data_IF_730059436907
#
_entry.id   IF_730059436907
#
_cell.length_a   1.000
_cell.length_b   1.000
_cell.length_c   1.000
_cell.angle_alpha   90.00
_cell.angle_beta   90.00
_cell.angle_gamma   90.00
#
_symmetry.space_group_name_H-M   'P 1'
#
loop_
_entity.id
_entity.type
_entity.pdbx_description
1 polymer ?
#
# COMPACT_ATOMS: atom_id res chain seq x y z
N UNK A 1 -14.70 -12.32 14.04
CA UNK A 1 -14.04 -13.06 12.74
C UNK A 1 -13.75 -12.41 11.65
N UNK A 2 -14.65 -11.33 11.37
CA UNK A 2 -13.68 -10.22 10.15
C UNK A 2 -13.64 -8.89 10.46
N UNK A 3 -13.13 -8.54 11.94
CA UNK A 3 -12.22 -7.70 12.59
C UNK A 3 -10.47 -8.27 11.80
N UNK A 4 -10.56 -9.97 12.36
CA UNK A 4 -8.91 -10.30 12.41
C UNK A 4 -8.55 -10.01 10.71
N UNK A 5 -9.30 -10.51 9.96
CA UNK A 5 -8.79 -10.26 8.53
C UNK A 5 -8.45 -9.14 8.04
N UNK A 6 -9.29 -7.75 8.49
CA UNK A 6 -8.37 -6.34 7.75
C UNK A 6 -7.37 -6.10 8.31
N UNK A 7 -7.28 -6.66 9.94
CA UNK A 7 -5.73 -6.21 10.39
C UNK A 7 -4.54 -7.23 10.01
N UNK A 8 -5.07 -8.52 9.50
CA UNK A 8 -3.94 -9.13 8.89
C UNK A 8 -3.61 -8.39 7.54
N UNK A 9 -4.50 -8.01 6.85
CA UNK A 9 -4.09 -7.42 5.49
C UNK A 9 -3.30 -6.31 5.57
N UNK A 10 -3.63 -5.34 6.59
CA UNK A 10 -2.59 -3.82 6.93
C UNK A 10 -1.20 -4.48 7.55
N UNK A 11 -1.16 -5.51 8.24
CA UNK A 11 -0.23 -6.10 9.12
C UNK A 11 0.80 -6.65 7.97
N UNK A 12 0.25 -7.42 6.66
CA UNK A 12 1.28 -7.68 5.62
C UNK A 12 2.06 -6.73 5.06
N UNK A 13 1.16 -5.69 4.95
CA UNK A 13 1.26 -4.53 3.78
C UNK A 13 2.74 -3.86 4.84
N UNK A 14 2.38 -3.87 6.12
CA UNK A 14 3.44 -3.01 6.67
C UNK A 14 4.42 -3.68 7.55
N UNK A 15 4.39 -4.93 6.86
CA UNK A 15 5.99 -6.40 7.38
C UNK A 15 5.93 -6.16 8.79
N UNK A 16 4.52 -6.72 9.26
CA UNK A 16 4.39 -7.06 10.45
C UNK A 16 4.84 -5.77 11.95
N UNK A 17 5.25 -4.70 11.24
CA UNK A 17 5.41 -3.17 12.26
C UNK A 17 4.01 -3.06 13.15
N UNK A 18 2.91 -3.20 12.22
CA UNK A 18 2.08 -2.78 13.01
C UNK A 18 1.17 -3.85 14.58
N UNK A 19 1.76 -4.92 14.16
CA UNK A 19 1.46 -5.77 15.68
C UNK A 19 2.22 -5.61 16.54
N UNK A 20 3.49 -5.20 15.96
CA UNK A 20 4.70 -4.74 17.06
C UNK A 20 4.96 -3.43 17.78
N UNK A 21 3.62 -2.65 16.96
CA UNK A 21 3.57 -1.18 17.36
C UNK A 21 5.18 -0.36 17.65
N UNK A 22 5.77 -0.53 16.22
CA UNK A 22 7.07 0.04 15.78
C UNK A 22 6.61 1.80 15.67
N UNK A 23 7.66 2.23 15.15
CA UNK A 23 7.50 3.59 14.93
C UNK A 23 7.03 3.42 13.71
N UNK A 24 7.35 2.56 12.51
CA UNK A 24 6.85 2.40 11.44
C UNK A 24 5.50 1.88 11.14
N UNK A 25 4.89 1.74 12.88
CA UNK A 25 3.56 0.98 12.14
C UNK A 25 2.54 0.95 11.35
N UNK A 26 2.38 2.66 11.05
CA UNK A 26 2.00 2.87 9.64
C UNK A 26 2.43 2.93 8.28
N UNK A 27 3.70 2.65 8.22
CA UNK A 27 4.38 2.53 7.28
C UNK A 27 3.75 3.44 5.74
N UNK A 28 4.06 3.09 4.63
CA UNK A 28 4.14 4.10 3.78
C UNK A 28 2.74 4.48 3.77
N UNK A 29 1.87 4.15 3.83
CA UNK A 29 0.31 3.68 3.79
C UNK A 29 -0.24 4.86 3.67
N UNK A 30 -0.05 6.25 4.89
CA UNK A 30 -0.58 7.22 5.09
C UNK A 30 -0.34 7.84 3.27
N UNK A 31 0.95 8.01 3.14
CA UNK A 31 1.39 9.09 1.80
C UNK A 31 0.76 8.30 0.43
N UNK A 32 0.62 6.78 0.46
CA UNK A 32 -0.51 6.14 -0.32
C UNK A 32 -1.99 7.01 -0.96
N UNK A 33 -2.36 6.72 0.46
CA UNK A 33 -3.57 7.28 0.29
C UNK A 33 -3.94 8.75 0.21
N UNK A 34 -2.61 9.76 0.46
CA UNK A 34 -2.99 10.69 0.35
C UNK A 34 -2.78 11.32 -1.18
N UNK A 35 -1.80 10.52 -2.18
CA UNK A 35 -1.61 10.57 -3.44
C UNK A 35 -2.67 10.29 -4.04
N UNK A 36 -3.84 9.08 -4.37
CA UNK A 36 -4.60 9.11 -4.65
C UNK A 36 -5.66 9.92 -4.35
N UNK A 37 -5.78 10.04 -2.84
CA UNK A 37 -6.74 11.40 -3.00
C UNK A 37 -6.43 12.92 -3.83
N UNK A 38 -4.84 13.43 -4.08
CA UNK A 38 -4.57 14.46 -4.61
C UNK A 38 -5.35 14.12 -5.90
N UNK A 39 -4.50 12.89 -6.70
CA UNK A 39 -5.25 12.43 -7.92
C UNK A 39 -6.54 12.45 -8.38
N UNK A 40 -7.35 11.98 -7.75
CA UNK A 40 -8.69 12.08 -7.50
C UNK A 40 -9.04 13.54 -7.88
N UNK A 41 -8.76 13.91 -6.95
CA UNK A 41 -9.04 15.60 -6.69
C UNK A 41 -8.57 16.69 -7.73
N UNK A 42 -7.19 16.14 -8.71
CA UNK A 42 -7.23 16.85 -10.06
C UNK A 42 -7.86 16.76 -11.21
N UNK A 43 -9.13 15.59 -10.86
CA UNK A 43 -10.12 15.10 -11.79
C UNK A 43 -11.25 15.88 -11.47
N UNK A 44 -11.17 15.86 -10.44
CA UNK A 44 -12.73 16.82 -9.96
C UNK A 44 -12.81 18.65 -9.95
N UNK A 45 -11.61 19.00 -9.42
CA UNK A 45 -11.22 20.40 -9.38
C UNK A 45 -10.19 21.07 -10.29
N UNK A 46 -10.82 21.48 -11.11
CA UNK A 46 -9.88 22.53 -12.36
C UNK A 46 -8.85 23.33 -12.26
N UNK A 47 -8.51 24.55 -10.91
CA UNK A 47 -7.73 24.56 -10.66
C UNK A 47 -6.30 23.53 -10.12
N UNK A 48 -6.31 22.24 -9.89
CA UNK A 48 -5.36 21.27 -9.55
C UNK A 48 -5.42 20.85 -11.21
N UNK A 49 -6.27 20.76 -12.07
CA UNK A 49 -6.09 20.02 -13.37
C UNK A 49 -5.22 21.10 -14.29
N UNK A 50 -5.63 22.64 -14.18
CA UNK A 50 -4.51 23.13 -14.71
C UNK A 50 -3.04 23.08 -14.01
N UNK A 51 -2.88 23.06 -12.49
CA UNK A 51 -1.55 22.38 -12.20
C UNK A 51 -1.14 21.31 -12.75
N UNK A 52 -1.95 20.31 -13.13
CA UNK A 52 -1.04 19.33 -13.67
C UNK A 52 -0.88 19.53 -15.01
N UNK A 53 -1.00 20.20 -15.54
CA UNK A 53 -1.25 21.09 -17.21
C UNK A 53 0.28 21.56 -16.91
N UNK A 54 0.71 22.37 -16.19
CA UNK A 54 1.77 23.39 -16.04
C UNK A 54 2.81 23.04 -16.39
N UNK A 55 3.03 21.16 -15.98
CA UNK A 55 4.23 20.54 -16.85
C UNK A 55 4.81 20.39 -15.26
N UNK A 56 6.96 20.56 -15.17
CA UNK A 56 7.16 20.20 -13.95
C UNK A 56 6.72 21.13 -12.82
N UNK A 57 6.68 22.25 -12.64
CA UNK A 57 6.28 23.10 -11.46
C UNK A 57 5.32 22.89 -10.71
N UNK A 58 4.25 22.43 -11.63
CA UNK A 58 2.94 22.12 -11.69
C UNK A 58 2.82 20.54 -10.63
N UNK A 59 3.53 19.78 -10.99
CA UNK A 59 3.62 18.71 -10.57
C UNK A 59 4.55 18.86 -9.02
N UNK A 60 5.35 19.42 -9.18
CA UNK A 60 6.08 19.69 -8.02
C UNK A 60 5.56 20.34 -6.83
N UNK A 61 4.02 21.24 -6.85
CA UNK A 61 3.32 21.68 -6.01
C UNK A 61 2.46 20.88 -5.35
N UNK A 62 1.83 19.78 -6.68
CA UNK A 62 1.30 18.61 -6.29
C UNK A 62 1.73 17.74 -5.25
N UNK A 63 2.95 17.51 -5.54
CA UNK A 63 3.84 16.82 -4.84
C UNK A 63 3.57 17.72 -3.35
N UNK A 64 3.79 19.09 -2.92
CA UNK A 64 3.66 19.09 -1.73
C UNK A 64 2.48 19.53 -0.73
N UNK A 65 1.43 19.69 -1.99
CA UNK A 65 0.22 19.17 -1.48
C UNK A 65 0.08 17.49 -0.48
N UNK A 66 0.66 16.71 -1.46
CA UNK A 66 0.43 14.93 -1.37
C UNK A 66 1.07 15.39 0.46
N UNK A 67 2.38 15.79 0.60
CA UNK A 67 2.99 15.67 1.47
C UNK A 67 2.20 16.44 3.01
N UNK A 68 1.69 17.60 2.88
CA UNK A 68 1.02 18.19 3.84
C UNK A 68 -0.33 17.42 3.88
N UNK A 69 -1.12 16.76 3.25
CA UNK A 69 -2.46 15.77 3.17
C UNK A 69 -1.95 14.82 3.94
N UNK A 70 -0.02 13.95 3.50
CA UNK A 70 0.02 12.50 4.22
C UNK A 70 0.48 12.53 5.62
N UNK A 71 1.06 14.28 6.36
CA UNK A 71 1.19 14.60 7.62
C UNK A 71 -0.18 14.46 8.50
N UNK A 72 -0.98 15.03 7.59
CA UNK A 72 -2.81 15.66 8.31
C UNK A 72 -3.29 13.69 8.22
N UNK A 73 -3.15 13.04 7.20
CA UNK A 73 -3.46 12.01 7.38
C UNK A 73 -2.67 10.68 8.36
N UNK A 74 -1.59 10.93 8.38
CA UNK A 74 -0.77 10.08 9.46
C UNK A 74 -1.03 10.67 11.05
N UNK A 75 -1.49 12.11 11.02
CA UNK A 75 -1.93 12.47 12.30
C UNK A 75 -3.02 11.64 12.83
N UNK A 76 -4.12 12.00 11.84
CA UNK A 76 -5.55 10.71 12.06
C UNK A 76 -5.14 9.40 12.30
N UNK A 77 -4.49 9.12 11.67
CA UNK A 77 -4.38 7.37 11.50
C UNK A 77 -3.58 7.16 12.88
N UNK A 78 -2.77 7.77 13.43
CA UNK A 78 -1.90 7.25 14.68
C UNK A 78 -2.25 7.58 15.55
N UNK A 79 -3.22 8.77 15.84
CA UNK A 79 -4.32 9.05 16.90
C UNK A 79 -5.31 8.15 17.05
N UNK A 80 -5.84 7.46 16.21
CA UNK A 80 -6.54 6.40 16.09
C UNK A 80 -6.17 5.23 16.84
N UNK A 81 -4.83 4.50 16.44
CA UNK A 81 -4.28 3.91 16.45
C UNK A 81 -3.77 3.89 18.46
N UNK A 82 -3.30 4.83 18.34
CA UNK A 82 -2.38 4.71 20.00
C UNK A 82 -3.40 5.00 20.99
N UNK A 83 -5.06 5.28 21.04
CA UNK A 83 -6.14 5.54 21.75
C UNK A 83 -6.96 4.11 21.66
N UNK A 84 -6.75 3.39 20.54
CA UNK A 84 -7.20 2.11 20.31
C UNK A 84 -6.67 0.94 21.26
N UNK A 85 -5.05 1.36 21.26
CA UNK A 85 -4.10 0.39 21.82
C UNK A 85 -3.71 0.73 23.23
N UNK A 86 -4.15 2.25 23.38
CA UNK A 86 -4.19 2.63 25.04
C UNK A 86 -5.92 1.93 25.38
N UNK A 87 -6.58 1.95 24.84
CA UNK A 87 -7.78 0.94 25.55
C UNK A 87 -7.70 -0.40 25.87
N UNK A 88 -6.74 -0.94 25.09
CA UNK A 88 -6.10 -2.14 24.98
C UNK A 88 -4.78 -3.06 26.41
N UNK A 89 -4.61 -1.65 26.56
CA UNK A 89 -3.98 -2.15 27.76
C UNK A 89 -1.67 -2.22 27.19
N UNK A 90 -2.35 -2.05 26.12
CA UNK A 90 -1.00 -2.31 25.63
C UNK A 90 -0.02 -0.96 26.12
N UNK A 91 0.14 -0.10 26.03
CA UNK A 91 0.55 1.03 26.30
C UNK A 91 1.25 0.65 27.67
N UNK A 92 1.83 0.87 28.21
CA UNK A 92 2.71 0.73 29.49
C UNK A 92 2.43 2.42 30.10
N UNK A 93 1.81 2.55 31.47
CA UNK A 93 1.17 3.78 31.86
C UNK A 93 0.16 4.20 31.94
N UNK A 94 -0.81 3.97 30.81
CA UNK A 94 -2.60 4.05 30.43
C UNK A 94 -3.04 3.57 31.17
N UNK A 95 -2.97 1.92 31.72
CA UNK A 95 -4.09 1.68 32.95
C UNK A 95 -4.10 2.15 33.94
N UNK A 96 -2.96 2.58 34.59
CA UNK A 96 -2.81 2.89 35.86
C UNK A 96 -2.19 4.29 36.31
N UNK A 97 -1.86 4.71 35.31
CA UNK A 97 -1.33 6.44 35.12
C UNK A 97 -2.45 7.67 35.45
N UNK A 98 -2.11 8.71 36.31
CA UNK A 98 -2.33 9.97 36.06
C UNK A 98 -3.18 10.64 34.49
N UNK A 99 -4.06 10.94 35.26
CA UNK A 99 -4.53 11.83 33.11
C UNK A 99 -3.81 12.10 32.33
N UNK A 100 -2.35 12.56 33.13
CA UNK A 100 -1.66 13.85 32.46
C UNK A 100 -0.76 12.31 31.46
N UNK A 101 -0.70 11.44 32.52
CA UNK A 101 0.88 10.45 31.79
C UNK A 101 -0.30 9.57 30.92
N UNK A 102 -1.32 9.87 31.07
CA UNK A 102 -2.15 9.11 30.00
C UNK A 102 -2.11 10.04 28.24
N UNK A 103 -2.16 11.25 28.42
CA UNK A 103 -2.34 12.15 27.41
C UNK A 103 -0.86 12.20 27.14
N UNK A 104 0.26 12.08 27.91
CA UNK A 104 1.69 12.56 27.28
C UNK A 104 1.84 11.04 26.69
N UNK A 105 1.77 9.42 26.87
CA UNK A 105 1.66 8.46 26.34
C UNK A 105 1.08 8.40 24.51
N UNK A 106 0.34 9.24 24.87
CA UNK A 106 -0.98 8.94 23.62
C UNK A 106 -0.12 9.66 22.46
N UNK A 107 0.73 11.01 23.19
CA UNK A 107 0.93 12.10 22.33
C UNK A 107 2.19 11.45 21.69
N UNK A 108 3.11 11.12 22.80
CA UNK A 108 4.73 10.35 22.42
C UNK A 108 4.39 9.50 21.27
N UNK A 109 3.53 8.11 21.15
CA UNK A 109 3.42 7.52 20.18
C UNK A 109 2.36 7.68 19.02
N UNK A 110 1.75 8.88 18.70
CA UNK A 110 1.05 9.52 17.99
C UNK A 110 2.37 10.47 17.21
N UNK A 111 3.25 11.02 17.79
CA UNK A 111 4.31 11.88 17.02
C UNK A 111 5.53 11.06 16.69
N UNK A 112 6.05 9.75 17.31
CA UNK A 112 6.88 8.85 16.56
C UNK A 112 5.99 8.52 15.70
N UNK A 113 5.13 7.63 15.47
CA UNK A 113 4.40 7.06 14.41
C UNK A 113 4.52 7.63 13.17
N UNK A 114 3.85 8.91 13.70
CA UNK A 114 3.40 10.45 12.35
C UNK A 114 4.97 10.33 11.77
N UNK A 115 6.24 10.79 12.92
CA UNK A 115 7.56 10.86 12.14
C UNK A 115 8.09 9.42 11.68
N UNK A 116 7.74 8.32 11.70
CA UNK A 116 8.23 7.18 11.19
C UNK A 116 7.72 7.34 9.75
N UNK A 117 6.25 7.50 9.72
CA UNK A 117 5.70 7.76 8.41
C UNK A 117 6.34 8.63 7.68
N UNK A 118 6.47 9.88 8.21
CA UNK A 118 7.21 10.87 7.55
C UNK A 118 8.49 10.32 7.03
N UNK A 119 9.55 10.01 7.49
CA UNK A 119 10.81 9.77 6.98
C UNK A 119 10.85 8.48 6.32
N UNK A 120 9.66 7.61 6.45
CA UNK A 120 9.66 6.52 5.13
C UNK A 120 9.58 7.26 3.80
N UNK A 121 8.01 8.27 3.76
CA UNK A 121 7.90 9.22 2.45
C UNK A 121 9.15 9.50 2.12
N UNK A 122 9.91 10.45 3.05
CA UNK A 122 11.13 10.77 2.74
C UNK A 122 11.96 10.30 1.47
N UNK A 123 12.29 9.05 2.20
CA UNK A 123 13.32 8.09 2.09
C UNK A 123 12.65 7.56 0.55
N UNK A 124 11.71 7.11 0.23
CA UNK A 124 10.42 6.80 -0.80
C UNK A 124 11.15 7.92 -2.42
N UNK A 125 10.98 8.89 -1.50
CA UNK A 125 10.74 10.32 -2.20
C UNK A 125 12.78 10.66 -3.09
N UNK A 126 13.48 10.54 -1.86
CA UNK A 126 15.17 10.29 -2.31
C UNK A 126 15.45 9.01 -3.18
N UNK A 127 14.43 8.15 -3.06
CA UNK A 127 14.69 6.77 -3.92
C UNK A 127 14.21 6.98 -5.74
N UNK A 128 13.03 7.76 -5.32
CA UNK A 128 12.46 8.13 -7.02
C UNK A 128 13.44 9.17 -7.44
N UNK A 129 13.93 10.13 -6.65
CA UNK A 129 14.81 11.42 -7.54
C UNK A 129 16.16 10.67 -7.95
N UNK A 130 16.94 10.29 -7.05
CA UNK A 130 18.19 9.39 -7.26
C UNK A 130 18.38 8.33 -7.81
N UNK A 131 17.69 7.48 -7.21
CA UNK A 131 17.41 6.15 -7.70
C UNK A 131 17.18 5.85 -8.93
N UNK A 132 16.57 4.68 -9.07
CA UNK A 132 15.84 3.59 -10.04
C UNK A 132 14.79 3.13 -9.90
N UNK A 133 13.72 3.74 -10.85
CA UNK A 133 11.97 3.61 -10.53
C UNK A 133 11.31 4.37 -9.98
N UNK A 134 10.49 3.58 -8.96
CA UNK A 134 9.24 4.42 -8.07
C UNK A 134 9.86 3.91 -6.68
N UNK A 135 10.33 4.76 -6.15
CA UNK A 135 10.67 4.58 -4.52
C UNK A 135 9.76 3.70 -3.44
N UNK A 136 8.67 4.52 -3.76
CA UNK A 136 7.45 4.30 -3.22
C UNK A 136 7.13 2.72 -3.23
N UNK A 137 7.02 2.19 -4.34
CA UNK A 137 7.04 0.70 -5.14
C UNK A 137 8.07 0.00 -4.44
N UNK A 138 9.03 0.61 -4.26
CA UNK A 138 10.83 0.00 -3.82
C UNK A 138 10.30 -0.34 -1.74
N UNK A 139 9.68 0.63 -1.43
CA UNK A 139 9.58 0.73 0.10
C UNK A 139 8.76 -0.26 0.66
N UNK A 140 7.13 -0.50 -0.33
CA UNK A 140 6.03 -1.06 -0.57
C UNK A 140 6.78 -2.65 -0.76
N UNK A 141 7.54 -2.87 -1.53
CA UNK A 141 7.71 -4.25 -1.78
C UNK A 141 9.01 -4.47 -0.47
N UNK A 142 9.96 -4.04 -0.30
CA UNK A 142 10.43 -4.62 0.60
C UNK A 142 9.70 -4.40 2.20
N UNK A 143 8.90 -3.74 2.36
CA UNK A 143 7.78 -4.28 3.77
C UNK A 143 7.33 -5.81 3.52
N UNK A 144 6.43 -5.71 2.21
CA UNK A 144 6.09 -7.50 2.22
C UNK A 144 7.00 -8.19 2.04
N UNK A 145 8.23 -8.04 1.33
CA UNK A 145 9.40 -9.40 1.36
C UNK A 145 10.35 -9.61 2.45
N UNK A 146 9.64 -8.29 3.78
CA UNK A 146 10.42 -8.43 5.19
C UNK A 146 9.68 -9.63 6.01
N UNK A 147 8.13 -9.64 5.53
CA UNK A 147 7.40 -10.58 6.08
C UNK A 147 7.30 -12.10 5.89
N UNK A 148 7.73 -12.42 4.48
CA UNK A 148 7.96 -14.29 3.88
C UNK A 148 8.79 -14.38 4.58
N UNK A 149 9.83 -14.61 5.00
CA UNK A 149 10.45 -15.50 5.96
C UNK A 149 10.12 -16.32 6.90
N UNK A 150 9.10 -15.05 7.42
CA UNK A 150 8.13 -15.61 8.98
C UNK A 150 6.84 -16.40 8.19
N UNK A 151 6.18 -15.89 6.95
CA UNK A 151 5.16 -16.53 6.58
C UNK A 151 5.81 -17.86 6.17
N UNK A 152 6.38 -18.45 5.21
CA UNK A 152 7.04 -19.84 4.98
C UNK A 152 7.35 -20.44 6.13
N UNK A 153 7.79 -20.04 7.36
CA UNK A 153 8.49 -20.41 8.84
C UNK A 153 6.95 -21.23 9.61
N UNK A 154 6.12 -20.43 9.08
CA UNK A 154 4.54 -20.41 10.09
C UNK A 154 3.93 -21.59 8.68
N UNK A 155 3.92 -21.38 7.49
CA UNK A 155 3.58 -22.42 7.04
C UNK A 155 4.13 -23.88 6.84
N UNK A 156 5.35 -23.92 7.47
CA UNK A 156 6.30 -24.82 7.17
C UNK A 156 5.73 -25.68 8.78
N UNK A 157 5.72 -25.11 9.60
CA UNK A 157 5.03 -25.37 11.09
C UNK A 157 3.66 -25.83 11.32
N UNK A 158 3.06 -24.82 10.03
CA UNK A 158 1.12 -25.43 10.27
C UNK A 158 1.12 -26.68 9.14
N UNK A 159 1.45 -26.76 8.61
CA UNK A 159 1.63 -28.08 7.74
C UNK A 159 2.37 -29.10 7.42
N UNK A 160 3.43 -29.06 7.75
CA UNK A 160 4.76 -29.81 7.42
C UNK A 160 4.83 -30.85 9.29
N UNK A 161 5.27 -30.28 10.31
CA UNK A 161 5.39 -30.20 11.26
C UNK A 161 4.03 -31.00 11.76
N UNK A 162 4.57 -32.19 12.43
CA UNK A 162 3.27 -33.08 13.25
C UNK A 162 2.54 -33.87 12.21
N UNK A 163 2.93 -33.75 11.02
CA UNK A 163 2.19 -34.68 10.17
C UNK A 163 3.37 -36.21 10.06
N UNK A 164 2.51 -37.30 8.94
CA UNK A 164 2.58 -38.35 8.26
C UNK A 164 3.70 -37.98 7.43
N UNK A 165 4.54 -38.43 7.71
CA UNK A 165 5.91 -38.29 6.35
C UNK A 165 5.25 -38.20 5.25
N UNK A 166 4.51 -39.17 4.29
CA UNK A 166 3.70 -38.64 3.20
C UNK A 166 2.64 -37.71 2.77
N UNK A 167 1.82 -37.41 4.16
CA UNK A 167 1.34 -36.05 3.91
C UNK A 167 2.08 -34.89 4.12
N UNK A 168 3.31 -34.91 4.18
CA UNK A 168 4.41 -33.97 4.74
C UNK A 168 4.93 -33.51 2.72
N UNK A 169 5.30 -34.29 2.43
CA UNK A 169 5.75 -34.50 1.15
C UNK A 169 4.80 -33.84 0.41
N UNK A 170 3.16 -34.54 0.21
CA UNK A 170 2.25 -33.90 -0.43
C UNK A 170 1.66 -32.11 -0.32
N UNK A 171 1.67 -32.17 1.45
CA UNK A 171 1.52 -30.73 1.61
C UNK A 171 2.83 -29.55 0.75
N UNK A 172 4.08 -30.19 0.66
CA UNK A 172 5.14 -29.51 0.40
C UNK A 172 4.91 -29.36 -1.11
N UNK A 173 4.55 -30.33 -1.85
CA UNK A 173 4.50 -30.05 -3.43
C UNK A 173 3.08 -29.28 -3.85
N UNK A 174 2.02 -29.78 -3.28
CA UNK A 174 0.95 -28.69 -3.14
C UNK A 174 1.47 -26.96 -2.95
N UNK A 175 2.37 -26.79 -1.96
CA UNK A 175 2.39 -25.25 -1.42
C UNK A 175 3.57 -24.51 -2.87
N UNK A 176 4.29 -25.48 -3.08
CA UNK A 176 5.04 -25.25 -4.36
C UNK A 176 4.50 -24.99 -4.98
N UNK A 177 3.60 -25.70 -5.61
CA UNK A 177 2.81 -25.81 -6.81
C UNK A 177 1.56 -23.91 -6.98
N UNK A 178 1.29 -24.09 -5.73
CA UNK A 178 0.64 -23.13 -5.91
C UNK A 178 1.00 -22.02 -5.88
N UNK A 179 2.38 -21.58 -5.09
CA UNK A 179 3.03 -20.59 -5.34
C UNK A 179 3.38 -20.47 -6.73
N UNK A 180 4.16 -21.21 -7.20
CA UNK A 180 4.53 -21.08 -8.77
C UNK A 180 3.21 -21.02 -9.76
N UNK A 181 2.21 -21.69 -9.36
CA UNK A 181 0.84 -21.36 -10.06
C UNK A 181 0.29 -19.60 -9.94
N UNK A 182 0.80 -19.18 -8.81
CA UNK A 182 0.25 -17.86 -8.46
C UNK A 182 1.48 -16.99 -9.15
N UNK A 183 2.71 -16.90 -9.00
CA UNK A 183 3.40 -16.22 -9.98
C UNK A 183 3.55 -16.17 -11.21
N UNK A 184 3.13 -17.40 -12.04
CA UNK A 184 2.96 -17.28 -13.52
C UNK A 184 1.76 -16.81 -14.09
N UNK A 185 0.92 -17.03 -12.93
CA UNK A 185 -0.70 -16.49 -13.43
C UNK A 185 -0.67 -14.92 -13.50
N UNK A 186 0.12 -14.13 -11.83
CA UNK A 186 0.21 -12.93 -11.98
C UNK A 186 1.00 -11.98 -13.43
N UNK A 187 2.40 -12.87 -13.75
CA UNK A 187 3.68 -12.07 -14.64
C UNK A 187 3.07 -12.49 -15.94
N UNK A 188 1.70 -13.55 -16.18
CA UNK A 188 1.07 -14.04 -17.56
C UNK A 188 0.15 -12.08 -17.80
N UNK A 189 -0.72 -12.05 -16.76
CA UNK A 189 -1.59 -11.37 -16.56
C UNK A 189 -0.88 -9.43 -16.39
N UNK A 190 0.15 -9.61 -16.09
CA UNK A 190 1.11 -7.94 -15.90
C UNK A 190 1.49 -8.20 -17.32
N UNK A 191 1.79 -8.99 -18.38
CA UNK A 191 2.55 -8.99 -19.79
C UNK A 191 0.94 -9.20 -20.38
N UNK A 192 0.11 -9.47 -20.16
CA UNK A 192 -0.62 -9.29 -21.70
C UNK A 192 -1.22 -8.50 -21.97
N UNK A 193 -0.83 -8.23 -23.49
CA UNK A 193 -1.39 -6.95 -23.73
C UNK A 193 -2.09 -7.78 -25.25
N UNK A 194 -3.36 -7.03 -25.60
CA UNK A 194 -3.89 -7.39 -26.53
C UNK A 194 -3.53 -5.94 -28.16
N UNK A 195 -3.11 -6.69 -28.77
CA UNK A 195 -2.66 -5.89 -30.46
C UNK A 195 -3.56 -6.03 -31.26
N UNK A 196 -4.21 -4.35 -31.64
CA UNK A 196 -4.63 -4.18 -32.34
C UNK A 196 -4.49 -3.77 -33.51
N UNK A 197 -4.87 -4.19 -34.54
CA UNK A 197 -3.91 -4.10 -36.08
C UNK A 197 -4.58 -2.63 -36.57
N UNK A 198 -3.92 -1.77 -36.76
CA UNK A 198 -4.24 -0.67 -37.47
C UNK A 198 -3.45 -0.59 -38.84
N UNK A 199 -4.84 -0.58 -39.55
CA UNK A 199 -4.63 -0.02 -41.29
C UNK A 199 -4.14 0.88 -41.32
N UNK A 200 -3.38 1.41 -42.01
CA UNK A 200 -2.64 2.98 -42.66
C UNK A 200 -2.92 2.70 -44.16
N UNK A 201 -3.41 3.88 -44.53
CA UNK A 201 -3.69 4.23 -46.07
C UNK A 201 -2.81 4.06 -46.82
N UNK A 202 -2.72 3.01 -47.82
CA UNK A 202 -1.44 2.99 -48.53
C UNK A 202 -1.56 4.35 -49.35
N UNK A 203 -0.35 4.82 -49.49
CA UNK A 203 -0.28 6.08 -50.70
C UNK A 203 0.60 5.54 -52.24
N UNK A 204 0.61 5.74 -53.12
CA UNK A 204 0.75 5.35 -54.30
C UNK A 204 1.58 6.67 -54.55
N UNK A 205 2.87 6.10 -54.47
CA UNK A 205 4.32 7.66 -54.99
C UNK A 205 4.92 7.05 -56.42
N UNK A 206 4.68 7.26 -57.33
CA UNK A 206 5.10 6.98 -58.69
C UNK A 206 4.34 5.62 -59.18
N UNK A 207 5.03 5.03 -59.71
CA UNK A 207 5.07 3.45 -60.15
C UNK A 207 5.00 2.62 -58.78
N UNK A 208 5.25 2.67 -57.59
CA UNK A 208 5.61 1.81 -56.70
C UNK A 208 4.39 2.05 -55.23
N UNK A 209 3.60 1.07 -55.12
CA UNK A 209 2.84 0.58 -53.74
C UNK A 209 4.03 0.83 -52.54
N UNK A 210 4.23 2.53 -52.45
CA UNK A 210 4.73 2.81 -50.91
C UNK A 210 4.30 2.51 -49.91
N UNK A 211 4.36 1.78 -48.57
CA UNK A 211 3.97 1.77 -47.38
C UNK A 211 3.01 0.59 -47.10
N UNK A 212 3.17 0.30 -46.05
CA UNK A 212 2.33 -0.85 -45.88
C UNK A 212 3.20 -2.04 -44.91
N UNK A 213 3.72 -1.01 -43.52
CA UNK A 213 4.03 -1.53 -42.43
C UNK A 213 2.32 -1.55 -41.56
N UNK A 214 1.98 -2.68 -41.47
CA UNK A 214 1.31 -3.29 -40.37
C UNK A 214 1.62 -2.53 -39.15
N UNK A 215 1.14 -1.70 -38.49
CA UNK A 215 1.39 -1.07 -36.90
C UNK A 215 0.58 -2.03 -36.23
N UNK A 216 0.78 -2.59 -35.06
CA UNK A 216 0.09 -2.73 -34.34
C UNK A 216 -0.16 -2.00 -32.81
N UNK A 217 -1.05 -1.47 -32.27
CA UNK A 217 -1.55 -0.47 -30.83
C UNK A 217 -1.54 -2.07 -29.76
N UNK A 218 -0.13 -2.02 -28.96
CA UNK A 218 -0.46 -2.83 -27.88
C UNK A 218 -1.35 -1.89 -26.50
N UNK A 219 -2.41 -2.77 -25.95
CA UNK A 219 -3.02 -2.79 -25.13
C UNK A 219 -2.89 -3.39 -23.73
N UNK A 220 -2.47 -2.69 -22.72
CA UNK A 220 -2.35 -3.66 -21.92
C UNK A 220 -3.72 -4.22 -21.00
N UNK A 221 -3.41 -5.58 -20.54
CA UNK A 221 -5.25 -5.98 -20.21
C UNK A 221 -5.27 -5.44 -18.75
N UNK A 222 -4.35 -5.65 -17.72
CA UNK A 222 -4.40 -4.76 -16.69
C UNK A 222 -3.69 -3.22 -16.56
N UNK A 223 -4.70 -2.78 -16.71
CA UNK A 223 -3.78 -1.03 -16.75
C UNK A 223 -4.15 -0.24 -15.44
N UNK A 224 -5.01 -0.86 -14.69
CA UNK A 224 -4.58 -0.42 -13.66
C UNK A 224 -4.15 -1.04 -12.13
N UNK A 225 -3.27 -2.05 -12.37
CA UNK A 225 -2.41 -2.78 -11.67
C UNK A 225 -2.73 -2.57 -10.42
N UNK A 226 -2.04 -2.22 -9.44
CA UNK A 226 -2.16 -2.43 -7.96
C UNK A 226 -2.99 -1.77 -7.53
N UNK A 227 -2.98 -0.42 -7.89
CA UNK A 227 -3.58 0.91 -7.23
C UNK A 227 -5.52 0.80 -7.29
N UNK A 228 -5.85 0.26 -7.56
CA UNK A 228 -7.17 0.56 -6.98
C UNK A 228 -7.63 -0.71 -5.84
N UNK A 229 -6.57 -1.66 -5.30
CA UNK A 229 -6.93 -2.67 -4.85
C UNK A 229 -6.07 -1.78 -3.17
N UNK A 230 -4.85 -1.48 -3.46
CA UNK A 230 -4.51 -0.55 -2.16
C UNK A 230 -5.39 0.70 -2.01
N UNK A 231 -6.00 1.44 -2.75
CA UNK A 231 -6.74 2.01 -2.20
C UNK A 231 -8.16 1.35 -1.79
N UNK A 232 -8.69 0.46 -2.57
CA UNK A 232 -9.72 -0.14 -1.59
C UNK A 232 -9.63 -0.60 0.05
N UNK A 233 -8.45 -0.92 -0.11
CA UNK A 233 -8.04 -1.35 1.31
C UNK A 233 -8.31 -0.48 2.38
N UNK A 234 -7.03 0.95 1.72
CA UNK A 234 -7.46 2.20 2.25
C UNK A 234 -9.37 2.90 2.71
N UNK A 235 -9.55 2.20 2.14
CA UNK A 235 -11.27 2.96 2.36
C UNK A 235 -11.79 2.19 3.46
N UNK A 236 -11.68 0.73 3.27
CA UNK A 236 -11.96 -0.11 4.02
C UNK A 236 -11.31 -0.20 5.39
N UNK A 237 -10.00 0.55 5.59
CA UNK A 237 -9.75 0.36 6.89
C UNK A 237 -10.57 1.91 7.61
N UNK A 238 -10.91 3.08 7.26
CA UNK A 238 -10.97 3.85 7.55
C UNK A 238 -12.21 3.72 8.50
N UNK A 239 -13.54 2.83 7.95
CA UNK A 239 -14.71 2.87 9.10
C UNK A 239 -14.19 2.12 10.57
N UNK A 240 -13.02 1.06 9.96
CA UNK A 240 -12.66 0.34 11.49
C UNK A 240 -11.72 1.27 12.24
N UNK A 241 -11.17 1.89 12.21
CA UNK A 241 -10.40 3.27 12.27
C UNK A 241 -11.07 4.10 13.31
N UNK A 242 -12.76 4.55 12.49
CA UNK A 242 -13.77 4.98 13.26
C UNK A 242 -14.38 4.23 14.42
N UNK A 243 -14.22 3.58 13.97
CA UNK A 243 -15.17 2.19 15.04
C UNK A 243 -14.51 2.56 16.41
N UNK A 244 -12.65 2.37 16.00
CA UNK A 244 -12.50 2.37 17.18
C UNK A 244 -12.42 3.51 18.58
N UNK A 245 -12.17 4.61 17.48
CA UNK A 245 -12.42 5.62 18.37
C UNK A 245 -13.35 5.96 19.15
N UNK A 246 -14.80 5.47 18.56
CA UNK A 246 -16.21 5.53 18.84
C UNK A 246 -16.31 4.32 20.17
N UNK A 247 -15.82 3.49 20.00
CA UNK A 247 -16.12 2.41 21.15
C UNK A 247 -15.00 2.59 22.43
N UNK A 248 -14.05 3.50 22.11
CA UNK A 248 -13.55 4.05 23.86
C UNK A 248 -14.24 4.99 24.10
N UNK A 249 -15.33 5.83 23.24
CA UNK A 249 -15.70 7.05 24.20
C UNK A 249 -16.92 6.05 25.00
N UNK A 250 -17.71 4.99 24.85
CA UNK A 250 -18.64 4.21 25.39
C UNK A 250 -17.97 3.28 26.59
N UNK A 251 -16.65 3.15 26.69
CA UNK A 251 -16.07 2.41 27.80
C UNK A 251 -15.34 3.87 28.45
N UNK A 252 -15.64 4.87 29.05
CA UNK A 252 -15.57 5.49 29.56
C UNK A 252 -16.58 6.28 30.88
N UNK A 253 -17.54 6.22 29.72
CA UNK A 253 -19.18 6.18 30.91
C UNK A 253 -19.64 4.87 31.80
#
# INVERSE_FOLDING_TARGET
MAGNDAFGWFNTMTGGSFEQLSIFALSITPYITSSIIIQLLTVAIPALEEMQKDGEEGRKKLTEYTRYVTIGLALLESTAMAVGFGGSGLLIGYAEGSVFRKIAGVVICVVAMTAGSALLMWIGERITDKGVGNGISLVLLFNILSSVPQDFLTLYERFIMGNNTAKMVVAAIIIAAAIFCMVAFTVVLQDAERRIPVQYSRRVQGRGLVGGQQSQIPLKVNTASVMPVIFASSLMTMPVVIGQIIRVDQSSI
#
